data_IF_524675819532
#
_entry.id   IF_524675819532
#
_cell.length_a   1.000
_cell.length_b   1.000
_cell.length_c   1.000
_cell.angle_alpha   90.00
_cell.angle_beta   90.00
_cell.angle_gamma   90.00
#
_symmetry.space_group_name_H-M   'P 1'
#
loop_
_entity.id
_entity.type
_entity.pdbx_description
1 polymer ?
#
# COMPACT_ATOMS: atom_id res chain seq x y z
N UNK A 1 12.55 16.90 2.34
CA UNK A 1 11.92 16.16 1.27
C UNK A 1 10.68 15.96 2.07
N UNK A 2 9.53 15.88 1.62
CA UNK A 2 8.33 15.32 2.09
C UNK A 2 7.91 14.07 2.00
N UNK A 3 7.64 13.14 2.79
CA UNK A 3 7.48 11.64 3.08
C UNK A 3 6.50 11.31 3.30
N UNK A 4 5.90 9.79 2.73
CA UNK A 4 5.02 9.11 4.02
C UNK A 4 5.50 7.76 3.83
N UNK A 5 5.00 6.95 4.89
CA UNK A 5 5.38 5.19 5.17
C UNK A 5 4.71 4.91 4.34
N UNK A 6 4.82 3.31 4.23
CA UNK A 6 3.89 2.66 4.00
C UNK A 6 2.84 2.20 4.52
N UNK A 7 2.41 2.28 5.65
CA UNK A 7 1.11 2.35 6.49
C UNK A 7 0.33 3.66 5.76
N UNK A 8 0.93 5.06 5.80
CA UNK A 8 -0.96 5.65 5.04
C UNK A 8 -0.36 5.26 3.50
N UNK A 9 0.93 4.90 2.69
CA UNK A 9 0.32 4.20 1.73
C UNK A 9 -0.78 3.11 1.84
N UNK A 10 -0.99 2.33 2.74
CA UNK A 10 -1.91 1.26 2.92
C UNK A 10 -3.24 1.90 3.15
N UNK A 11 -3.51 3.19 3.69
CA UNK A 11 -4.75 3.36 3.91
C UNK A 11 -4.89 4.39 2.82
N UNK A 12 -3.96 4.44 1.95
CA UNK A 12 -4.65 4.95 0.83
C UNK A 12 -5.11 4.05 -0.47
N UNK A 13 -4.97 2.93 0.23
CA UNK A 13 -5.19 1.57 -0.49
C UNK A 13 -4.35 0.85 -1.55
N UNK A 14 -3.35 1.69 -1.95
CA UNK A 14 -2.50 2.02 -3.18
C UNK A 14 -1.41 0.24 -2.77
N UNK A 15 -1.02 0.00 -1.50
CA UNK A 15 -1.00 -1.04 -1.56
C UNK A 15 -1.22 -2.32 -2.08
N UNK A 16 -2.73 -2.33 -1.74
CA UNK A 16 -3.71 -3.46 -2.32
C UNK A 16 -3.19 -3.30 -3.92
N UNK A 17 -3.20 -2.03 -4.52
CA UNK A 17 -3.64 -2.26 -5.81
C UNK A 17 -2.06 -2.44 -7.04
N UNK A 18 -1.15 -2.23 -5.79
CA UNK A 18 0.33 -1.95 -6.48
C UNK A 18 0.45 -3.89 -6.57
N UNK A 19 -0.09 -4.62 -5.26
CA UNK A 19 0.42 -5.81 -5.21
C UNK A 19 -0.50 -6.82 -6.44
N UNK A 20 -1.52 -6.17 -6.28
CA UNK A 20 -2.88 -6.84 -7.02
C UNK A 20 -2.54 -6.53 -9.15
N UNK A 21 -2.01 -5.40 -9.32
CA UNK A 21 -2.07 -5.16 -10.72
C UNK A 21 -0.32 -5.26 -10.89
N UNK A 22 0.17 -5.34 -10.52
CA UNK A 22 1.60 -5.49 -10.70
C UNK A 22 2.69 -6.51 -10.08
N UNK A 23 2.54 -6.32 -9.04
CA UNK A 23 3.62 -7.80 -8.13
C UNK A 23 2.93 -9.08 -8.32
N UNK A 24 1.68 -9.31 -7.54
CA UNK A 24 0.98 -10.74 -7.69
C UNK A 24 1.33 -11.43 -9.15
N UNK A 25 1.24 -11.03 -10.54
CA UNK A 25 1.27 -11.27 -11.69
C UNK A 25 2.94 -11.90 -11.66
N UNK A 26 3.52 -11.01 -10.74
CA UNK A 26 5.02 -11.87 -10.92
C UNK A 26 5.60 -12.43 -9.84
N UNK A 27 4.50 -13.18 -8.89
CA UNK A 27 5.20 -13.84 -8.02
C UNK A 27 5.35 -13.04 -6.96
N UNK A 28 5.51 -11.99 -6.57
CA UNK A 28 5.74 -10.76 -5.70
C UNK A 28 4.78 -10.20 -4.70
N UNK A 29 4.94 -10.03 -3.79
CA UNK A 29 4.37 -9.13 -2.86
C UNK A 29 4.86 -8.17 -2.05
N UNK A 30 4.48 -6.75 -1.90
CA UNK A 30 4.85 -5.91 -1.09
C UNK A 30 4.18 -6.36 0.52
N UNK A 31 5.48 -6.38 1.53
CA UNK A 31 4.51 -5.99 2.81
C UNK A 31 4.99 -4.63 3.46
N UNK A 32 4.16 -4.72 4.82
CA UNK A 32 4.84 -3.64 5.76
C UNK A 32 4.71 -4.15 6.70
N UNK A 33 5.33 -3.75 7.68
CA UNK A 33 5.21 -3.34 9.06
C UNK A 33 4.61 -2.77 9.81
N UNK A 34 3.23 -2.81 9.97
CA UNK A 34 2.12 -2.10 10.86
C UNK A 34 2.61 -1.10 11.98
N UNK A 35 3.73 -1.48 12.86
CA UNK A 35 4.29 -0.79 13.71
C UNK A 35 5.15 0.58 13.46
N UNK A 36 5.85 0.02 12.17
CA UNK A 36 6.84 1.36 12.03
C UNK A 36 6.69 1.83 10.49
N UNK A 37 5.79 1.46 9.74
CA UNK A 37 5.74 1.61 8.60
C UNK A 37 6.50 1.50 7.29
N UNK A 38 7.17 0.46 7.90
CA UNK A 38 8.76 0.28 6.54
C UNK A 38 8.28 -1.31 5.91
N UNK A 39 9.08 -1.06 4.76
CA UNK A 39 8.71 -2.38 3.89
C UNK A 39 9.85 -2.77 3.58
N UNK A 40 10.58 -3.26 4.18
CA UNK A 40 12.07 -4.19 4.37
C UNK A 40 12.38 -5.02 3.02
N UNK A 41 11.30 -5.98 2.42
CA UNK A 41 11.25 -6.83 1.33
C UNK A 41 10.52 -6.81 0.74
N UNK A 42 10.39 -7.26 -0.30
CA UNK A 42 9.18 -8.37 -1.37
C UNK A 42 8.91 -9.87 -0.53
N UNK A 43 8.11 -10.13 -0.46
CA UNK A 43 7.64 -11.20 -0.47
C UNK A 43 7.63 -12.31 -1.94
N UNK A 44 8.02 -13.53 -2.33
CA UNK A 44 8.09 -14.38 -3.16
C UNK A 44 7.36 -15.01 -2.96
N UNK A 45 6.46 -15.66 -3.73
CA UNK A 45 5.39 -17.04 -4.28
C UNK A 45 6.16 -18.02 -3.98
N UNK A 46 5.86 -18.93 -3.24
CA UNK A 46 6.17 -20.91 -3.53
C UNK A 46 5.72 -20.75 -5.04
N UNK A 47 4.83 -20.86 -5.67
CA UNK A 47 4.36 -21.32 -6.68
C UNK A 47 4.18 -20.42 -7.88
N UNK A 48 4.75 -19.07 -7.65
CA UNK A 48 4.97 -18.40 -8.99
C UNK A 48 3.60 -17.25 -9.11
N UNK A 49 2.88 -17.19 -8.61
CA UNK A 49 1.83 -15.91 -8.43
C UNK A 49 1.29 -16.17 -7.31
N UNK A 50 1.12 -14.58 -6.80
CA UNK A 50 -0.39 -14.02 -5.35
C UNK A 50 -1.70 -14.09 -5.94
N UNK A 51 -2.95 -14.08 -5.26
CA UNK A 51 -3.76 -13.91 -5.45
C UNK A 51 -4.07 -13.43 -4.03
N UNK A 52 -5.13 -12.22 -4.19
CA UNK A 52 -5.84 -11.64 -3.12
C UNK A 52 -7.17 -12.55 -2.80
N UNK A 53 -7.52 -12.94 -1.32
CA UNK A 53 -8.98 -13.01 -1.74
C UNK A 53 -10.14 -12.50 -2.05
N UNK A 54 -11.35 -12.58 -2.67
CA UNK A 54 -12.05 -12.04 -3.31
C UNK A 54 -12.74 -10.93 -1.79
N UNK A 55 -13.10 -11.62 -0.54
CA UNK A 55 -13.48 -10.86 0.75
C UNK A 55 -12.49 -9.64 0.97
N UNK A 56 -11.48 -10.00 0.89
CA UNK A 56 -10.07 -8.92 1.04
C UNK A 56 -10.40 -7.82 -0.03
N UNK A 57 -10.46 -8.25 -1.10
CA UNK A 57 -10.78 -7.54 -2.43
C UNK A 57 -11.81 -6.63 -2.32
N UNK A 58 -12.92 -6.76 -1.71
CA UNK A 58 -14.44 -5.79 -1.15
C UNK A 58 -13.83 -4.90 0.17
N UNK A 59 -12.99 -5.58 0.70
CA UNK A 59 -12.88 -4.24 1.85
C UNK A 59 -11.47 -3.64 1.80
N UNK A 60 -10.90 -3.67 0.95
CA UNK A 60 -9.64 -2.79 0.26
C UNK A 60 -10.63 -1.48 0.17
N UNK A 61 -9.57 -0.41 1.12
CA UNK A 61 -9.79 0.61 0.70
C UNK A 61 -9.75 1.73 -0.70
N UNK A 62 -11.19 2.07 -1.07
CA UNK A 62 -11.34 2.67 -2.48
C UNK A 62 -10.98 4.07 -2.08
N UNK A 63 -9.49 4.89 -1.86
CA UNK A 63 -10.23 6.13 -1.96
C UNK A 63 -9.54 6.78 -3.52
N UNK A 64 -10.48 8.23 -3.40
CA UNK A 64 -10.67 8.73 -4.36
C UNK A 64 -9.66 9.68 -4.87
N UNK A 65 -8.64 10.07 -5.84
CA UNK A 65 -7.78 10.84 -6.31
C UNK A 65 -7.31 11.94 -5.32
N UNK A 66 -9.18 12.57 -4.82
CA UNK A 66 -9.35 13.82 -4.28
C UNK A 66 -8.99 13.30 -2.62
N UNK A 67 -9.09 12.47 -2.22
CA UNK A 67 -9.31 12.08 -0.87
C UNK A 67 -7.70 11.80 -0.77
N UNK A 68 -6.94 11.09 -1.77
CA UNK A 68 -6.04 10.65 -1.46
C UNK A 68 -4.51 11.68 -1.39
N UNK A 69 -5.06 13.01 -2.81
CA UNK A 69 -4.17 14.55 -2.30
C UNK A 69 -4.61 15.21 -0.88
N UNK A 70 -5.90 15.02 -0.12
CA UNK A 70 -5.99 16.01 0.79
C UNK A 70 -5.23 15.29 1.69
N UNK A 71 -4.85 13.81 2.16
CA UNK A 71 -4.41 13.12 2.92
C UNK A 71 -3.04 12.95 3.27
N UNK A 72 -2.63 12.75 1.90
CA UNK A 72 -0.92 13.36 1.59
C UNK A 72 -0.46 15.12 1.99
N UNK A 73 -1.39 15.73 1.36
CA UNK A 73 -1.04 17.14 1.79
C UNK A 73 -1.41 17.43 3.47
N UNK A 74 -2.38 16.56 4.19
CA UNK A 74 -2.68 16.85 6.14
C UNK A 74 -1.37 16.04 6.48
N UNK A 75 -0.59 14.73 6.16
CA UNK A 75 0.66 13.98 6.54
C UNK A 75 2.06 14.43 6.19
N UNK A 76 1.98 15.08 5.10
CA UNK A 76 2.97 16.60 4.73
C UNK A 76 3.30 18.02 5.45
N UNK A 77 2.15 18.60 5.62
CA UNK A 77 1.94 19.51 6.58
C UNK A 77 2.74 19.60 7.82
N UNK A 78 2.23 18.06 8.61
CA UNK A 78 2.92 18.16 9.91
C UNK A 78 4.21 17.99 10.43
N UNK A 79 4.73 17.57 8.68
CA UNK A 79 6.45 17.74 9.20
C UNK A 79 7.35 19.24 9.10
N UNK A 80 6.20 20.02 8.90
CA UNK A 80 6.77 21.70 8.91
C UNK A 80 6.88 21.75 10.31
N UNK A 81 6.19 21.56 11.12
CA UNK A 81 5.39 21.79 12.58
C UNK A 81 7.00 21.08 13.67
#
# INVERSE_FOLDING_TARGET
>A
MKHINWNQVSELGLIVRINREILHPLGLAMTRNPENGVSEMLMVSPDGIWEYDQQLMTNAPIVSEEEARAKIAAWTKEQQA
#
